data_IF_870824345687
#
_entry.id   IF_870824345687
#
_cell.length_a   1.000
_cell.length_b   1.000
_cell.length_c   1.000
_cell.angle_alpha   90.00
_cell.angle_beta   90.00
_cell.angle_gamma   90.00
#
_symmetry.space_group_name_H-M   'P 1'
#
loop_
_entity.id
_entity.type
_entity.pdbx_description
1 polymer ?
#
# COMPACT_ATOMS: atom_id res chain seq x y z
N UNK A 1 -3.53 -1.50 47.57
CA UNK A 1 -1.77 -0.88 47.76
C UNK A 1 -2.38 -0.02 46.52
N UNK A 2 -2.13 1.19 46.62
CA UNK A 2 -2.48 2.29 45.69
C UNK A 2 -1.17 2.92 44.72
N UNK A 3 -0.59 2.52 43.37
CA UNK A 3 -0.13 2.73 43.11
C UNK A 3 -0.42 4.18 42.29
N UNK A 4 -0.23 5.76 42.61
CA UNK A 4 0.23 6.62 42.38
C UNK A 4 0.47 6.72 40.65
N UNK A 5 -0.04 7.19 39.38
CA UNK A 5 0.89 7.80 37.98
C UNK A 5 0.97 9.21 37.84
N UNK A 6 2.33 9.14 38.22
CA UNK A 6 2.93 11.02 38.24
C UNK A 6 3.02 11.22 36.67
N UNK A 7 2.06 12.58 36.25
CA UNK A 7 2.09 12.60 35.14
C UNK A 7 3.26 14.06 35.09
N UNK A 8 4.23 13.94 34.12
CA UNK A 8 5.32 14.24 33.80
C UNK A 8 5.01 15.17 32.37
N UNK A 9 4.61 16.37 33.11
CA UNK A 9 4.64 17.90 32.06
C UNK A 9 5.53 18.37 31.28
N UNK A 10 5.66 18.23 30.18
CA UNK A 10 6.71 18.97 29.66
C UNK A 10 6.50 20.04 28.82
N UNK A 11 6.55 21.07 29.41
CA UNK A 11 6.38 22.24 28.46
C UNK A 11 7.08 22.79 28.03
N UNK A 12 7.23 22.74 26.40
CA UNK A 12 8.06 23.44 25.50
C UNK A 12 7.77 25.07 25.25
N UNK A 13 9.03 25.71 25.43
CA UNK A 13 8.72 27.09 25.19
C UNK A 13 9.19 27.61 23.69
N UNK A 14 8.08 28.07 23.00
CA UNK A 14 8.84 28.72 21.82
C UNK A 14 9.75 29.70 21.91
N UNK A 15 10.94 30.25 21.64
CA UNK A 15 11.27 31.50 21.57
C UNK A 15 11.18 32.17 20.35
N UNK A 16 10.16 33.24 20.04
CA UNK A 16 10.00 33.84 19.34
C UNK A 16 11.20 34.77 18.93
N UNK A 17 12.00 35.06 18.15
CA UNK A 17 13.14 36.02 17.95
C UNK A 17 12.80 37.03 16.89
N UNK A 18 12.59 38.01 17.13
CA UNK A 18 11.95 39.15 16.37
C UNK A 18 12.97 39.51 16.14
N UNK A 19 14.09 39.97 14.96
CA UNK A 19 15.05 40.68 14.57
C UNK A 19 14.25 42.50 13.92
N UNK A 20 14.41 43.48 14.70
CA UNK A 20 14.31 44.42 14.05
C UNK A 20 15.18 45.42 13.49
N UNK A 21 16.11 45.82 12.29
CA UNK A 21 16.44 46.43 12.40
C UNK A 21 17.23 46.98 10.74
N UNK A 22 16.26 48.13 10.10
CA UNK A 22 17.59 49.82 10.26
C UNK A 22 17.07 49.76 9.14
N UNK A 23 16.24 51.01 8.64
CA UNK A 23 16.33 52.06 7.59
C UNK A 23 17.87 52.44 7.16
N UNK A 24 17.81 52.60 6.04
CA UNK A 24 18.96 53.09 4.98
C UNK A 24 18.19 53.86 3.67
N UNK A 25 17.97 55.04 3.04
CA UNK A 25 17.24 55.58 1.78
C UNK A 25 18.21 56.00 1.05
N UNK A 26 18.14 55.50 0.15
CA UNK A 26 19.03 56.16 -1.19
C UNK A 26 17.77 55.65 -2.46
N UNK A 27 17.74 57.13 -3.29
CA UNK A 27 17.42 56.86 -4.42
C UNK A 27 17.54 56.00 -5.87
N UNK A 28 16.25 56.32 -6.71
CA UNK A 28 15.89 55.70 -7.58
C UNK A 28 16.59 55.32 -8.43
N UNK A 29 16.54 53.93 -9.39
CA UNK A 29 16.55 53.88 -10.95
C UNK A 29 15.47 52.85 -11.33
N UNK A 30 15.08 53.34 -12.69
CA UNK A 30 13.92 52.88 -12.90
C UNK A 30 14.17 51.62 -13.65
N UNK A 31 13.33 50.31 -12.77
CA UNK A 31 12.82 49.17 -13.40
C UNK A 31 12.29 49.33 -15.01
N UNK A 32 12.85 48.49 -15.39
CA UNK A 32 12.35 47.35 -17.11
C UNK A 32 11.40 46.35 -15.62
N UNK A 33 10.27 46.54 -16.01
CA UNK A 33 9.80 44.92 -16.18
C UNK A 33 10.07 43.52 -16.69
N UNK A 34 11.02 42.67 -16.45
CA UNK A 34 11.55 41.78 -17.07
C UNK A 34 10.19 40.32 -16.43
N UNK A 35 8.78 40.43 -16.99
CA UNK A 35 8.90 39.40 -16.72
C UNK A 35 9.15 38.18 -17.01
N UNK A 36 9.98 37.59 -15.62
CA UNK A 36 10.25 36.16 -15.50
C UNK A 36 9.00 35.25 -15.51
N UNK A 37 8.65 34.29 -16.80
CA UNK A 37 7.61 33.33 -16.29
C UNK A 37 8.42 32.53 -15.29
N UNK A 38 7.48 32.24 -14.39
CA UNK A 38 7.98 31.34 -13.27
C UNK A 38 7.37 29.96 -13.73
N UNK A 39 8.58 29.03 -14.87
CA UNK A 39 8.16 28.01 -14.94
C UNK A 39 7.50 27.20 -13.75
N UNK A 40 6.50 26.38 -13.83
CA UNK A 40 5.62 25.45 -13.36
C UNK A 40 6.02 24.39 -13.27
N UNK A 41 7.75 23.91 -12.50
CA UNK A 41 8.25 22.99 -11.88
C UNK A 41 8.23 22.77 -10.70
N UNK A 42 6.96 22.00 -10.23
CA UNK A 42 6.90 21.25 -8.72
C UNK A 42 8.37 21.09 -8.10
N UNK A 43 8.59 21.43 -6.83
CA UNK A 43 10.03 20.95 -6.33
C UNK A 43 10.16 19.16 -6.44
N UNK A 44 11.30 19.36 -6.32
CA UNK A 44 11.44 17.31 -5.60
C UNK A 44 10.23 16.81 -4.79
N UNK A 45 10.30 17.63 -3.72
CA UNK A 45 9.75 17.14 -2.86
C UNK A 45 7.83 17.26 -3.29
N UNK A 46 7.45 18.05 -4.33
CA UNK A 46 5.60 18.15 -5.04
C UNK A 46 6.01 16.74 -5.57
N UNK A 47 6.86 16.85 -6.51
CA UNK A 47 6.64 15.83 -7.59
C UNK A 47 6.72 14.36 -7.07
N UNK A 48 7.71 13.99 -5.54
CA UNK A 48 7.53 13.13 -4.85
C UNK A 48 6.29 13.13 -4.62
N UNK A 49 5.95 13.62 -3.56
CA UNK A 49 4.16 13.43 -3.02
C UNK A 49 3.18 13.32 -4.28
N UNK A 50 3.38 13.78 -4.92
CA UNK A 50 2.44 13.46 -6.42
C UNK A 50 2.61 11.89 -7.22
N UNK A 51 4.27 11.42 -6.67
CA UNK A 51 3.94 10.54 -7.43
C UNK A 51 3.28 8.84 -6.18
N UNK A 52 3.59 9.35 -4.90
CA UNK A 52 2.85 8.71 -4.07
C UNK A 52 1.56 8.93 -4.01
N UNK A 53 1.01 9.96 -4.05
CA UNK A 53 -0.55 10.25 -4.08
C UNK A 53 -1.09 9.24 -5.77
N UNK A 54 -0.37 9.21 -6.45
CA UNK A 54 -0.81 8.43 -7.30
C UNK A 54 -0.99 6.90 -7.04
N UNK A 55 0.48 6.68 -6.82
CA UNK A 55 0.82 5.30 -6.84
C UNK A 55 -0.58 4.54 -5.45
N UNK A 56 -0.49 5.61 -4.52
CA UNK A 56 -1.85 5.24 -3.58
C UNK A 56 -2.73 5.21 -4.29
N UNK A 57 -3.64 5.92 -4.92
CA UNK A 57 -4.51 5.55 -5.73
C UNK A 57 -5.00 4.54 -6.60
N UNK A 58 -3.56 3.93 -7.35
CA UNK A 58 -3.76 2.97 -7.88
C UNK A 58 -3.86 1.54 -7.27
N UNK A 59 -3.38 1.55 -6.40
CA UNK A 59 -3.12 0.27 -5.30
C UNK A 59 -5.01 0.38 -4.59
N UNK A 60 -5.22 1.67 -4.37
CA UNK A 60 -7.07 1.66 -3.91
C UNK A 60 -7.65 1.13 -4.59
N UNK A 61 -8.17 1.46 -5.70
CA UNK A 61 -8.75 0.93 -7.01
C UNK A 61 -8.48 -0.88 -7.29
N UNK A 62 -7.02 -1.39 -6.74
CA UNK A 62 -7.15 -2.45 -7.07
C UNK A 62 -7.66 -3.22 -5.97
N UNK A 63 -6.99 -2.63 -4.92
CA UNK A 63 -8.04 -3.01 -3.35
C UNK A 63 -9.59 -3.19 -3.72
N UNK A 64 -10.25 -2.23 -4.02
CA UNK A 64 -11.52 -1.83 -4.07
C UNK A 64 -12.15 -3.32 -5.13
N UNK A 65 -11.56 -3.08 -6.16
CA UNK A 65 -11.52 -4.70 -7.40
C UNK A 65 -12.00 -5.79 -6.26
N UNK A 66 -10.62 -6.13 -5.51
CA UNK A 66 -10.70 -7.20 -4.63
C UNK A 66 -12.09 -7.67 -4.07
N UNK A 67 -13.01 -6.51 -3.48
CA UNK A 67 -13.80 -6.09 -2.56
C UNK A 67 -15.17 -7.08 -3.77
N UNK A 68 -14.84 -6.79 -4.66
CA UNK A 68 -16.01 -6.86 -5.60
C UNK A 68 -15.48 -8.03 -6.82
N UNK A 69 -14.56 -8.94 -6.11
CA UNK A 69 -13.93 -10.14 -7.02
C UNK A 69 -13.88 -9.84 -8.36
N UNK A 70 -13.34 -8.81 -8.78
CA UNK A 70 -12.80 -8.69 -10.51
C UNK A 70 -11.83 -8.75 -10.48
N UNK A 71 -11.09 -9.83 -11.07
CA UNK A 71 -9.79 -10.22 -11.41
C UNK A 71 -8.71 -9.11 -12.41
N UNK A 72 -10.49 -8.64 -13.44
CA UNK A 72 -9.57 -7.78 -14.33
C UNK A 72 -9.20 -6.46 -14.14
N UNK A 73 -9.91 -5.63 -13.00
CA UNK A 73 -10.14 -5.21 -12.68
C UNK A 73 -8.83 -4.46 -11.41
N UNK A 74 -8.94 -5.83 -10.40
CA UNK A 74 -7.46 -5.72 -9.99
C UNK A 74 -6.19 -5.59 -10.09
N UNK A 75 -5.96 -6.23 -11.49
CA UNK A 75 -4.83 -6.37 -12.18
C UNK A 75 -5.20 -5.52 -13.86
N UNK A 76 -6.04 -4.27 -13.70
CA UNK A 76 -5.70 -3.10 -14.70
C UNK A 76 -4.68 -2.15 -14.38
N UNK A 77 -4.26 -2.08 -13.90
CA UNK A 77 -2.34 -1.31 -13.40
C UNK A 77 -1.41 -2.09 -13.47
N UNK A 78 -1.45 -3.41 -13.56
CA UNK A 78 -0.39 -4.46 -13.18
C UNK A 78 0.45 -4.66 -14.77
N UNK A 79 1.71 -4.53 -14.46
CA UNK A 79 2.95 -4.59 -15.73
C UNK A 79 2.54 -6.03 -15.68
N UNK A 80 2.77 -6.31 -17.60
CA UNK A 80 2.46 -7.28 -18.25
C UNK A 80 3.79 -8.82 -17.87
N UNK A 81 4.67 -8.37 -16.78
CA UNK A 81 6.22 -9.15 -16.95
C UNK A 81 6.05 -8.85 -15.38
N UNK A 82 4.78 -8.73 -14.51
CA UNK A 82 4.77 -8.64 -13.05
C UNK A 82 5.13 -9.41 -11.72
N UNK A 83 5.99 -9.75 -10.53
CA UNK A 83 5.60 -10.62 -10.11
C UNK A 83 5.08 -10.59 -8.91
N UNK A 84 4.27 -11.60 -8.36
CA UNK A 84 3.94 -12.11 -6.91
C UNK A 84 5.07 -12.90 -6.48
N UNK A 85 5.59 -12.40 -5.57
CA UNK A 85 6.25 -13.08 -4.33
C UNK A 85 5.73 -13.75 -3.39
N UNK A 86 4.39 -13.24 -2.46
CA UNK A 86 3.71 -13.63 -1.64
C UNK A 86 4.33 -13.90 -0.60
N UNK A 87 4.37 -14.37 0.33
CA UNK A 87 4.99 -14.06 2.10
C UNK A 87 6.69 -14.73 1.06
N UNK A 88 6.71 -15.24 0.16
CA UNK A 88 8.17 -16.02 0.41
C UNK A 88 8.34 -16.90 0.33
N UNK A 89 7.39 -18.25 0.94
CA UNK A 89 7.50 -19.12 1.35
C UNK A 89 7.15 -20.25 0.28
N UNK A 90 6.61 -19.45 -0.68
CA UNK A 90 6.48 -20.98 -1.84
C UNK A 90 7.07 -19.76 -3.21
N UNK A 91 7.31 -20.37 -4.13
CA UNK A 91 8.00 -19.88 -5.92
C UNK A 91 7.17 -18.88 -6.28
N UNK A 92 8.07 -17.62 -6.41
CA UNK A 92 6.75 -16.12 -7.00
C UNK A 92 6.47 -16.79 -8.36
N UNK A 93 4.91 -16.51 -8.83
CA UNK A 93 4.10 -16.12 -9.73
C UNK A 93 5.07 -15.27 -10.55
N UNK A 94 4.96 -15.31 -11.46
CA UNK A 94 5.38 -14.14 -12.82
C UNK A 94 4.34 -14.17 -14.11
N UNK A 95 4.46 -13.21 -14.40
CA UNK A 95 3.35 -12.29 -15.57
C UNK A 95 1.92 -12.31 -14.96
N UNK A 96 1.29 -11.39 -15.37
CA UNK A 96 -0.06 -10.92 -15.29
C UNK A 96 -1.00 -12.21 -15.66
N UNK A 97 -1.11 -12.63 -16.60
CA UNK A 97 -1.81 -13.94 -17.04
C UNK A 97 -2.23 -15.12 -15.80
N UNK A 98 -0.49 -15.52 -15.34
CA UNK A 98 -0.25 -16.09 -14.32
C UNK A 98 -0.79 -15.87 -13.13
N UNK A 99 -0.56 -14.54 -12.68
CA UNK A 99 -1.27 -13.86 -11.39
C UNK A 99 -2.69 -13.97 -11.67
N UNK A 100 -2.90 -13.62 -12.42
CA UNK A 100 -4.44 -13.67 -12.85
C UNK A 100 -5.68 -15.00 -12.73
N UNK A 101 -4.91 -15.90 -13.29
CA UNK A 101 -5.15 -17.15 -12.80
C UNK A 101 -5.34 -17.99 -11.28
N UNK A 102 -3.79 -17.46 -10.96
CA UNK A 102 -4.07 -17.76 -9.46
C UNK A 102 -5.11 -16.61 -8.35
N UNK A 103 -4.97 -15.72 -9.11
CA UNK A 103 -6.44 -14.83 -8.46
C UNK A 103 -7.82 -15.34 -8.63
N UNK A 104 -8.25 -16.00 -9.33
CA UNK A 104 -9.69 -16.39 -9.71
C UNK A 104 -9.74 -17.69 -9.13
N UNK A 105 -8.72 -18.35 -9.01
CA UNK A 105 -8.94 -19.70 -8.60
C UNK A 105 -8.65 -19.46 -6.50
N UNK A 106 -7.92 -18.71 -6.28
CA UNK A 106 -8.23 -18.28 -4.89
C UNK A 106 -9.54 -17.35 -4.23
N UNK A 107 -9.96 -16.77 -5.76
CA UNK A 107 -11.47 -16.24 -5.55
C UNK A 107 -12.42 -17.01 -5.16
N UNK A 108 -12.04 -17.67 -6.28
CA UNK A 108 -12.88 -19.45 -6.35
C UNK A 108 -12.93 -20.49 -4.68
N UNK A 109 -11.84 -20.03 -4.50
CA UNK A 109 -11.85 -20.89 -3.54
C UNK A 109 -12.67 -20.68 -1.45
N UNK A 110 -12.40 -19.18 -1.89
CA UNK A 110 -12.77 -18.09 -0.89
C UNK A 110 -13.67 -17.20 -1.39
N UNK A 111 -14.77 -17.26 -1.69
CA UNK A 111 -16.10 -16.92 -2.47
C UNK A 111 -16.43 -15.54 -1.75
N UNK A 112 -16.25 -15.25 -0.25
CA UNK A 112 -15.92 -14.37 0.64
C UNK A 112 -14.91 -13.73 1.08
N UNK A 113 -13.94 -13.56 0.34
CA UNK A 113 -12.42 -12.70 0.94
C UNK A 113 -12.86 -11.67 0.88
N UNK A 114 -12.33 -10.97 2.08
CA UNK A 114 -11.87 -9.50 1.88
C UNK A 114 -10.98 -9.10 2.51
N UNK A 115 -10.77 -7.94 2.55
CA UNK A 115 -10.26 -6.69 3.04
C UNK A 115 -10.90 -6.21 3.79
N UNK A 116 -10.83 -5.48 5.42
CA UNK A 116 -11.39 -4.43 5.77
C UNK A 116 -10.80 -3.39 6.84
N UNK A 117 -11.27 -2.72 6.71
CA UNK A 117 -10.37 -1.53 6.89
C UNK A 117 -8.94 -1.22 6.63
N UNK A 118 -8.56 -0.79 5.25
CA UNK A 118 -7.80 -0.97 4.74
C UNK A 118 -6.90 0.41 4.91
N UNK A 119 -6.09 0.70 5.43
CA UNK A 119 -4.80 1.91 5.74
C UNK A 119 -3.77 1.18 4.25
N UNK A 120 -3.22 2.96 3.75
CA UNK A 120 -2.91 3.18 2.53
C UNK A 120 -1.68 3.89 3.04
N UNK A 121 -0.20 3.92 2.95
CA UNK A 121 1.22 4.29 3.35
C UNK A 121 1.61 4.17 1.82
N UNK A 122 2.78 5.56 1.28
CA UNK A 122 3.18 4.87 -0.02
C UNK A 122 4.86 6.18 0.40
N UNK A 123 5.89 5.51 -0.06
CA UNK A 123 7.35 6.04 -0.46
C UNK A 123 7.84 5.59 -1.08
N UNK A 124 8.01 6.46 -1.90
CA UNK A 124 8.50 6.74 -3.66
C UNK A 124 7.72 5.76 -4.41
N UNK A 125 8.56 4.54 -4.50
CA UNK A 125 7.93 3.75 -5.52
C UNK A 125 6.92 2.27 -5.16
N UNK A 126 6.69 2.78 -3.82
CA UNK A 126 6.41 1.95 -2.60
C UNK A 126 4.95 1.97 -2.46
N UNK A 127 3.89 1.24 -2.16
CA UNK A 127 2.44 1.32 -1.61
C UNK A 127 2.27 -0.13 -0.38
N UNK A 128 1.80 0.56 0.41
CA UNK A 128 1.41 -0.76 1.65
C UNK A 128 0.38 -0.16 2.00
N UNK A 129 -1.01 -1.34 1.88
CA UNK A 129 -1.91 -1.69 2.09
C UNK A 129 -2.15 -2.72 3.33
N UNK A 130 -2.39 -1.99 4.84
CA UNK A 130 -2.62 -2.96 6.04
C UNK A 130 -3.96 -2.97 6.22
N UNK A 131 -4.65 -4.12 6.36
CA UNK A 131 -5.72 -4.12 7.01
C UNK A 131 -6.58 -5.68 7.53
N UNK A 132 -7.92 -5.80 7.89
CA UNK A 132 -8.19 -7.24 8.43
C UNK A 132 -8.53 -8.14 7.19
N UNK A 133 -8.23 -8.64 7.48
CA UNK A 133 -8.50 -10.05 5.44
C UNK A 133 -9.17 -11.11 6.19
N UNK A 134 -9.97 -11.27 5.88
CA UNK A 134 -11.45 -12.78 6.29
C UNK A 134 -11.29 -13.36 4.95
N UNK A 135 -12.16 -14.76 4.97
CA UNK A 135 -12.67 -15.61 3.71
C UNK A 135 -12.98 -17.14 4.61
N UNK A 136 -13.66 -18.06 3.90
CA UNK A 136 -14.25 -18.47 4.20
C UNK A 136 -13.66 -20.03 3.19
N UNK A 137 -13.35 -20.98 3.24
CA UNK A 137 -12.49 -22.02 2.48
C UNK A 137 -13.59 -22.80 1.99
N UNK A 138 -14.13 -22.75 0.69
CA UNK A 138 -14.95 -23.34 0.39
C UNK A 138 -15.14 -24.13 -0.92
N UNK A 139 -13.95 -24.04 -1.64
CA UNK A 139 -13.71 -24.86 -2.86
C UNK A 139 -11.95 -25.46 -3.10
N UNK A 140 -11.87 -26.41 -3.25
CA UNK A 140 -10.45 -26.95 -3.35
C UNK A 140 -9.59 -26.05 -3.90
N UNK A 141 -8.22 -25.97 -3.35
CA UNK A 141 -7.40 -25.07 -3.67
C UNK A 141 -6.09 -25.23 -3.34
N UNK A 142 -4.64 -25.00 -3.93
CA UNK A 142 -3.14 -25.89 -3.96
C UNK A 142 -3.22 -27.00 -3.70
N UNK A 143 -4.48 -27.72 -4.16
CA UNK A 143 -4.10 -29.49 -3.84
C UNK A 143 -5.30 -29.96 -2.72
N UNK A 144 -5.54 -28.83 -1.82
CA UNK A 144 -5.83 -29.37 -0.66
C UNK A 144 -7.43 -29.10 -0.65
N UNK A 145 -7.98 -30.06 0.32
CA UNK A 145 -9.56 -30.07 -0.04
C UNK A 145 -10.28 -28.67 1.04
N UNK A 146 -11.46 -28.74 0.78
CA UNK A 146 -12.16 -27.28 1.22
C UNK A 146 -12.36 -27.76 2.77
N UNK A 147 -12.12 -26.84 3.85
CA UNK A 147 -12.64 -27.32 5.48
C UNK A 147 -13.89 -26.73 5.78
N UNK A 148 -14.57 -25.84 5.02
CA UNK A 148 -15.70 -24.60 5.62
C UNK A 148 -15.25 -23.91 6.75
N UNK A 149 -14.39 -24.01 7.07
CA UNK A 149 -13.71 -23.21 8.28
C UNK A 149 -13.22 -22.12 7.90
N UNK A 150 -13.24 -20.35 8.55
CA UNK A 150 -13.17 -19.31 8.04
C UNK A 150 -11.75 -18.81 8.65
N UNK A 151 -10.81 -18.14 8.11
CA UNK A 151 -9.67 -17.21 8.71
C UNK A 151 -9.84 -15.73 8.90
N UNK A 152 -9.81 -15.21 9.84
CA UNK A 152 -9.31 -13.96 9.76
C UNK A 152 -7.89 -13.84 10.55
N UNK A 153 -7.65 -12.54 9.76
CA UNK A 153 -5.80 -12.18 10.15
C UNK A 153 -5.65 -10.55 10.04
N UNK A 154 -4.67 -9.72 10.53
CA UNK A 154 -4.10 -8.64 9.90
C UNK A 154 -3.00 -9.11 8.81
N UNK A 155 -2.85 -8.38 7.93
CA UNK A 155 -1.70 -8.44 6.78
C UNK A 155 -1.43 -7.19 6.25
N UNK A 156 -0.58 -6.95 5.77
CA UNK A 156 0.14 -6.03 4.99
C UNK A 156 0.40 -6.46 3.10
N UNK A 157 -0.63 -6.06 2.40
CA UNK A 157 0.48 -6.30 1.08
C UNK A 157 1.01 -5.10 0.61
N UNK A 158 2.06 -5.18 0.08
CA UNK A 158 3.49 -4.41 -0.07
C UNK A 158 3.37 -4.42 -2.14
N UNK A 159 3.58 -3.03 -2.68
CA UNK A 159 2.86 -2.93 -3.71
C UNK A 159 4.67 -2.54 -4.21
N UNK A 160 5.05 -2.79 -5.91
CA UNK A 160 5.98 -1.81 -5.92
C UNK A 160 5.29 -1.52 -7.23
N UNK A 161 5.54 0.09 -7.69
CA UNK A 161 5.25 0.28 -9.16
C UNK A 161 6.41 1.11 -9.68
N UNK A 162 6.07 1.11 -11.18
CA UNK A 162 7.20 1.65 -12.02
C UNK A 162 6.90 2.96 -12.54
N UNK A 163 7.40 4.19 -12.91
CA UNK A 163 7.43 5.45 -13.17
C UNK A 163 6.02 5.43 -13.30
N UNK A 164 5.26 4.85 -15.13
CA UNK A 164 4.55 4.77 -15.24
C UNK A 164 3.23 4.40 -14.44
N UNK A 165 3.19 4.47 -13.34
CA UNK A 165 2.26 3.77 -11.99
C UNK A 165 1.77 2.48 -12.82
N UNK A 166 2.63 1.41 -13.32
CA UNK A 166 2.10 0.28 -13.37
C UNK A 166 3.25 -0.81 -12.52
N UNK A 167 2.02 -1.49 -11.65
CA UNK A 167 2.57 -2.68 -10.52
C UNK A 167 3.50 -3.74 -11.28
N UNK A 168 4.34 -3.49 -10.65
CA UNK A 168 5.48 -4.33 -11.29
C UNK A 168 5.98 -5.43 -9.75
N UNK A 169 5.84 -5.55 -8.74
CA UNK A 169 5.63 -6.59 -7.72
C UNK A 169 5.11 -6.34 -6.46
N UNK A 170 4.43 -7.77 -6.29
CA UNK A 170 3.48 -7.52 -5.17
C UNK A 170 4.10 -8.88 -3.87
N UNK A 171 3.80 -8.42 -2.75
CA UNK A 171 4.27 -8.98 -1.36
C UNK A 171 3.16 -9.45 -0.20
N UNK A 172 3.55 -10.31 0.69
CA UNK A 172 1.95 -10.22 2.14
C UNK A 172 3.82 -10.55 2.87
N UNK A 173 2.95 -9.84 3.87
CA UNK A 173 3.69 -9.87 5.40
C UNK A 173 3.37 -11.45 6.47
N UNK A 174 2.10 -11.54 6.12
CA UNK A 174 1.30 -12.25 6.75
C UNK A 174 1.38 -14.03 5.64
N UNK A 175 2.11 -15.14 6.81
CA UNK A 175 2.54 -15.91 6.67
C UNK A 175 0.81 -17.23 6.03
N UNK A 176 1.33 -17.61 5.00
CA UNK A 176 0.06 -18.34 4.28
C UNK A 176 -0.55 -19.81 5.51
N UNK A 177 1.03 -20.12 6.16
CA UNK A 177 0.79 -20.83 7.30
C UNK A 177 0.14 -20.67 8.37
N UNK A 178 -0.33 -19.54 8.31
CA UNK A 178 -0.93 -19.03 9.61
C UNK A 178 -2.71 -18.87 9.28
N UNK A 179 -2.80 -18.94 7.60
CA UNK A 179 -4.34 -18.99 7.72
C UNK A 179 -4.44 -20.31 7.54
N UNK A 180 -3.64 -21.31 6.85
CA UNK A 180 -3.71 -22.99 6.93
C UNK A 180 -4.19 -23.59 8.13
N UNK A 181 -3.37 -22.80 9.41
CA UNK A 181 -4.01 -22.68 10.73
C UNK A 181 -4.83 -22.78 11.16
N UNK A 182 -5.43 -21.98 10.55
CA UNK A 182 -7.30 -21.46 11.53
C UNK A 182 -8.09 -21.86 10.47
N UNK A 183 -8.10 -22.40 9.10
CA UNK A 183 -8.79 -23.42 8.05
C UNK A 183 -8.71 -24.96 8.19
N UNK A 184 -7.57 -25.00 9.47
CA UNK A 184 -7.36 -26.76 9.89
C UNK A 184 -7.04 -27.17 7.97
N UNK A 185 -6.24 -26.97 7.21
CA UNK A 185 -5.85 -27.57 5.96
C UNK A 185 -4.77 -28.01 6.02
N UNK A 186 -4.37 -29.00 5.94
CA UNK A 186 -3.56 -29.81 5.49
C UNK A 186 -2.64 -29.41 3.92
N UNK A 187 -1.47 -29.21 3.92
CA UNK A 187 -0.56 -29.43 2.38
C UNK A 187 -1.02 -30.82 2.50
N UNK A 188 -0.93 -30.87 1.23
CA UNK A 188 -0.69 -32.54 0.08
C UNK A 188 0.85 -32.89 0.89
N UNK A 189 0.49 -34.13 1.14
CA UNK A 189 1.86 -35.20 1.87
C UNK A 189 2.59 -35.14 0.68
N UNK A 190 3.83 -34.81 0.46
CA UNK A 190 4.46 -35.38 -0.62
C UNK A 190 4.83 -36.42 -1.12
#
# INVERSE_FOLDING_TARGET
>A
MKRAFLLLAVSIVFMVACNDNGKTQGTGDKMTSDSTATAAGGSAADKKEQKEERNKKIIMASMDAMASHNVNDMLKDAAPDCVDYGDGSTPAVKGKDSIAKMLTEYIGAFPDVKGDNLKYAADGDWVMAWGDWSGTFKSPFMGMKPTNKSFKYKDVDIFKLNDDGKIVEHHNIQSGATMMMQLGAQPPKK
#
